data_IF_657741772698
#
_entry.id   IF_657741772698
#
_cell.length_a   1.000
_cell.length_b   1.000
_cell.length_c   1.000
_cell.angle_alpha   90.00
_cell.angle_beta   90.00
_cell.angle_gamma   90.00
#
_symmetry.space_group_name_H-M   'P 1'
#
loop_
_entity.id
_entity.type
_entity.pdbx_description
1 polymer ?
#
# COMPACT_ATOMS: atom_id res chain seq x y z
N UNK A 1 12.33 14.41 -10.43
CA UNK A 1 12.92 13.19 -11.37
C UNK A 1 14.12 12.74 -11.89
N UNK A 2 15.31 13.22 -11.15
CA UNK A 2 16.53 12.26 -11.17
C UNK A 2 16.31 11.43 -10.15
N UNK A 3 15.42 11.27 -9.39
CA UNK A 3 15.72 10.19 -7.98
C UNK A 3 15.21 8.85 -8.60
N UNK A 4 14.38 8.88 -10.09
CA UNK A 4 13.46 7.35 -10.23
C UNK A 4 14.98 6.84 -11.21
N UNK A 5 15.89 7.93 -11.51
CA UNK A 5 16.49 6.73 -12.67
C UNK A 5 17.91 6.07 -11.71
N UNK A 6 17.99 6.65 -10.31
CA UNK A 6 18.87 5.50 -9.32
C UNK A 6 18.89 4.20 -9.42
N UNK A 7 18.11 3.43 -9.46
CA UNK A 7 17.84 2.09 -9.66
C UNK A 7 18.11 1.59 -10.70
N UNK A 8 18.11 2.20 -11.67
CA UNK A 8 18.36 1.76 -13.15
C UNK A 8 20.24 2.46 -13.80
N UNK A 9 20.34 3.43 -13.28
CA UNK A 9 22.09 3.72 -13.41
C UNK A 9 22.56 2.77 -12.34
N UNK A 10 22.38 2.57 -11.16
CA UNK A 10 22.92 1.61 -10.69
C UNK A 10 23.11 0.22 -11.60
N UNK A 11 22.08 -0.62 -11.83
CA UNK A 11 21.96 -1.58 -12.68
C UNK A 11 22.79 -1.79 -14.09
N UNK A 12 22.87 -0.60 -14.61
CA UNK A 12 23.50 -0.67 -15.67
C UNK A 12 25.42 -0.29 -15.74
N UNK A 13 25.73 0.43 -14.52
CA UNK A 13 26.90 0.33 -13.96
C UNK A 13 27.26 -1.06 -13.55
N UNK A 14 26.17 -2.23 -13.05
CA UNK A 14 26.59 -3.40 -12.41
C UNK A 14 26.77 -4.27 -13.73
N UNK A 15 25.73 -4.43 -14.63
CA UNK A 15 25.99 -5.41 -15.90
C UNK A 15 26.89 -4.77 -16.54
N UNK A 16 27.79 -3.58 -16.43
CA UNK A 16 29.29 -3.07 -17.33
C UNK A 16 30.06 -3.83 -16.81
N UNK A 17 30.22 -3.35 -15.30
CA UNK A 17 31.35 -3.90 -14.69
C UNK A 17 31.53 -5.58 -14.15
N UNK A 18 30.04 -6.42 -14.67
CA UNK A 18 29.93 -7.73 -14.66
C UNK A 18 31.00 -8.22 -16.47
N UNK A 19 30.23 -7.34 -17.20
CA UNK A 19 30.51 -7.57 -18.35
C UNK A 19 32.58 -7.25 -18.80
N UNK A 20 32.99 -6.39 -17.87
CA UNK A 20 34.24 -6.12 -18.04
C UNK A 20 35.27 -7.31 -17.03
N UNK A 21 34.44 -8.00 -16.20
CA UNK A 21 34.90 -9.04 -15.30
C UNK A 21 34.91 -10.02 -16.05
N UNK A 22 34.27 -10.58 -16.96
CA UNK A 22 33.99 -11.60 -18.27
C UNK A 22 34.79 -11.81 -19.31
N UNK A 23 35.71 -10.17 -19.50
CA UNK A 23 36.83 -10.39 -20.85
C UNK A 23 38.19 -10.20 -19.92
N UNK A 24 38.12 -10.19 -18.91
CA UNK A 24 40.03 -9.86 -18.45
C UNK A 24 39.85 -11.30 -18.00
N UNK A 25 40.57 -12.59 -18.76
CA UNK A 25 40.98 -14.01 -18.51
C UNK A 25 41.97 -14.00 -17.96
N UNK A 26 42.81 -13.82 -17.35
CA UNK A 26 43.52 -15.17 -16.71
C UNK A 26 44.38 -15.32 -15.67
N UNK A 27 43.41 -15.71 -14.15
CA UNK A 27 44.45 -16.34 -13.06
C UNK A 27 43.60 -17.49 -12.23
N UNK A 28 43.67 -18.85 -12.38
CA UNK A 28 43.19 -19.38 -12.02
C UNK A 28 42.71 -19.82 -10.70
N UNK A 29 42.62 -18.78 -9.33
CA UNK A 29 42.06 -18.69 -8.27
C UNK A 29 41.36 -17.57 -8.01
N UNK A 30 41.48 -16.66 -8.21
CA UNK A 30 40.58 -15.55 -8.07
C UNK A 30 38.79 -15.31 -8.48
N UNK A 31 39.00 -16.23 -9.14
CA UNK A 31 37.99 -16.29 -10.43
C UNK A 31 36.55 -16.97 -9.75
N UNK A 32 37.00 -17.50 -9.09
CA UNK A 32 35.32 -18.46 -8.10
C UNK A 32 35.54 -17.44 -7.07
N UNK A 33 35.75 -16.63 -6.18
CA UNK A 33 35.58 -15.17 -5.51
C UNK A 33 34.73 -14.15 -6.07
N UNK A 34 35.47 -13.85 -7.33
CA UNK A 34 34.83 -12.53 -7.67
C UNK A 34 33.02 -13.29 -8.40
N UNK A 35 33.44 -13.89 -8.91
CA UNK A 35 31.51 -14.78 -9.50
C UNK A 35 31.05 -14.89 -8.79
N UNK A 36 31.10 -15.49 -6.93
CA UNK A 36 30.74 -15.23 -6.03
C UNK A 36 30.36 -14.09 -5.74
N UNK A 37 30.93 -13.32 -5.73
CA UNK A 37 30.64 -12.00 -5.55
C UNK A 37 29.79 -10.80 -6.28
N UNK A 38 29.99 -11.60 -7.27
CA UNK A 38 28.65 -10.74 -8.59
C UNK A 38 27.40 -12.03 -8.17
N UNK A 39 27.18 -13.40 -7.67
CA UNK A 39 26.11 -13.61 -7.91
C UNK A 39 25.30 -12.89 -6.62
N UNK A 40 26.21 -13.09 -5.45
CA UNK A 40 25.51 -12.44 -3.90
C UNK A 40 25.04 -10.72 -4.40
N UNK A 41 25.75 -9.94 -5.51
CA UNK A 41 25.39 -8.90 -5.35
C UNK A 41 24.12 -8.33 -6.48
N UNK A 42 24.23 -9.42 -6.93
CA UNK A 42 22.84 -9.79 -7.99
C UNK A 42 21.65 -10.11 -7.35
N UNK A 43 21.91 -10.86 -5.85
CA UNK A 43 20.86 -11.38 -5.02
C UNK A 43 20.76 -10.50 -4.06
N UNK A 44 21.41 -9.73 -3.51
CA UNK A 44 20.79 -8.41 -2.81
C UNK A 44 20.43 -7.52 -3.76
N UNK A 45 20.85 -7.21 -4.77
CA UNK A 45 19.70 -6.19 -5.91
C UNK A 45 18.69 -6.78 -6.02
N UNK A 46 18.42 -7.35 -6.54
CA UNK A 46 17.20 -8.65 -6.77
C UNK A 46 16.09 -8.27 -5.48
N UNK A 47 16.61 -8.61 -4.06
CA UNK A 47 16.16 -8.58 -2.94
C UNK A 47 15.56 -7.03 -2.62
N UNK A 48 16.80 -6.07 -2.42
CA UNK A 48 16.27 -4.85 -2.81
C UNK A 48 15.52 -4.27 -3.38
N UNK A 49 14.98 -4.23 -4.77
CA UNK A 49 14.29 -4.51 -5.86
C UNK A 49 13.34 -4.67 -5.29
N UNK A 50 12.65 -5.87 -4.97
CA UNK A 50 11.59 -6.96 -4.01
C UNK A 50 11.06 -5.85 -3.11
N UNK A 51 11.85 -5.31 -2.48
CA UNK A 51 11.95 -4.70 -1.41
C UNK A 51 11.11 -3.62 -1.70
N UNK A 52 11.72 -2.29 -2.27
CA UNK A 52 11.47 -1.24 -2.81
C UNK A 52 10.33 -1.19 -3.39
N UNK A 53 9.68 -2.59 -4.30
CA UNK A 53 8.40 -2.99 -5.18
C UNK A 53 7.41 -2.96 -4.29
N UNK A 54 7.41 -3.82 -3.20
CA UNK A 54 6.70 -3.89 -2.24
C UNK A 54 6.04 -2.50 -1.42
N UNK A 55 6.94 -2.13 -1.30
CA UNK A 55 7.25 -0.40 -0.51
C UNK A 55 6.45 0.21 -0.94
N UNK A 56 6.61 0.43 -3.04
CA UNK A 56 5.92 1.42 -3.37
C UNK A 56 4.22 0.41 -3.81
N UNK A 57 4.30 -0.33 -3.84
CA UNK A 57 2.78 -0.96 -3.96
C UNK A 57 2.17 -1.08 -2.99
N UNK A 58 2.43 -0.80 -1.96
CA UNK A 58 1.67 -0.93 -0.49
C UNK A 58 0.35 -0.09 -0.61
N UNK A 59 -0.18 -0.95 0.38
CA UNK A 59 -2.11 -0.41 0.45
C UNK A 59 -2.06 1.48 0.61
N UNK A 60 -2.70 2.45 -0.29
CA UNK A 60 -3.09 3.51 -0.13
C UNK A 60 -3.58 3.83 1.40
N UNK A 61 -2.79 4.67 1.90
CA UNK A 61 -3.29 5.64 3.25
C UNK A 61 -4.34 6.55 3.32
N UNK A 62 -5.35 6.67 3.90
CA UNK A 62 -6.48 7.81 3.72
C UNK A 62 -5.89 8.45 4.83
N UNK A 63 -5.42 9.89 4.56
CA UNK A 63 -5.13 11.21 5.21
C UNK A 63 -6.27 11.93 5.63
N UNK A 64 -7.53 12.18 4.69
CA UNK A 64 -8.84 12.80 5.06
C UNK A 64 -9.75 11.71 4.35
N UNK A 65 -11.37 11.94 5.17
CA UNK A 65 -12.33 11.78 4.23
C UNK A 65 -13.80 12.65 4.85
N UNK A 66 -14.48 12.56 3.51
CA UNK A 66 -15.96 13.22 4.22
C UNK A 66 -17.07 12.51 3.45
N UNK A 67 -17.96 12.40 4.04
CA UNK A 67 -19.39 12.14 3.54
C UNK A 67 -20.31 13.28 3.32
N UNK A 68 -20.43 13.36 2.40
CA UNK A 68 -21.54 14.26 1.76
C UNK A 68 -22.99 13.44 1.37
N UNK A 69 -23.51 13.73 2.00
CA UNK A 69 -25.04 13.23 2.78
C UNK A 69 -26.19 13.59 1.09
N UNK A 70 -25.95 14.97 0.83
CA UNK A 70 -26.91 15.61 -0.32
C UNK A 70 -25.98 14.88 -1.96
N UNK A 71 -25.25 14.97 -1.47
CA UNK A 71 -24.78 15.06 -2.97
C UNK A 71 -24.20 12.61 -3.12
N UNK A 72 -24.81 12.20 -2.00
CA UNK A 72 -24.72 11.03 -1.43
C UNK A 72 -22.99 10.36 -2.19
N UNK A 73 -22.21 11.26 -1.51
CA UNK A 73 -20.51 10.74 -2.64
C UNK A 73 -19.09 10.47 -1.31
N UNK A 74 -18.52 9.63 -0.94
CA UNK A 74 -17.43 10.04 -0.41
C UNK A 74 -16.21 10.40 -0.86
N UNK A 75 -16.30 11.46 -0.30
CA UNK A 75 -14.73 11.63 -0.81
C UNK A 75 -13.23 11.53 0.22
N UNK A 76 -12.10 10.78 -0.75
CA UNK A 76 -11.30 10.52 0.22
C UNK A 76 -10.07 11.17 -0.42
N UNK A 77 -9.14 11.80 0.50
CA UNK A 77 -7.75 12.15 -0.08
C UNK A 77 -6.56 11.08 0.26
N UNK A 78 -6.20 10.64 -0.55
CA UNK A 78 -5.96 9.41 -0.67
C UNK A 78 -4.28 9.48 -0.79
N UNK A 79 -3.32 8.77 -0.13
CA UNK A 79 -1.95 8.98 0.16
C UNK A 79 -1.20 7.71 -0.88
N UNK A 80 -0.48 7.93 -1.46
CA UNK A 80 0.60 6.50 -1.70
C UNK A 80 1.69 6.73 -1.54
N UNK A 81 2.53 5.69 -1.08
CA UNK A 81 4.03 5.63 -0.76
C UNK A 81 4.92 6.20 -2.15
N UNK A 82 5.25 6.96 -2.33
CA UNK A 82 6.08 7.80 -2.85
C UNK A 82 5.79 8.40 -3.92
N UNK A 83 4.05 8.80 -3.65
CA UNK A 83 2.94 9.89 -5.03
C UNK A 83 2.44 11.26 -4.15
N UNK A 84 2.02 11.93 -4.88
CA UNK A 84 0.93 13.47 -4.26
C UNK A 84 -0.11 12.40 -3.84
N UNK A 85 -0.66 13.12 -2.74
CA UNK A 85 -2.00 12.99 -2.39
C UNK A 85 -2.71 13.06 -3.52
N UNK A 86 -4.19 12.24 -3.63
CA UNK A 86 -5.04 12.50 -4.71
C UNK A 86 -5.95 12.67 -3.84
N UNK A 87 -7.16 12.82 -4.33
CA UNK A 87 -8.60 12.99 -4.12
C UNK A 87 -9.43 11.94 -4.82
N UNK A 88 -10.36 11.26 -4.60
CA UNK A 88 -10.58 9.96 -5.05
C UNK A 88 -12.51 10.34 -4.45
N UNK A 89 -13.21 10.63 -5.88
CA UNK A 89 -14.67 10.82 -5.35
C UNK A 89 -15.74 9.31 -5.01
N UNK A 90 -15.89 8.48 -4.38
CA UNK A 90 -16.57 7.46 -4.33
C UNK A 90 -18.10 8.03 -4.10
N UNK A 91 -19.04 7.04 -5.02
CA UNK A 91 -20.47 7.65 -4.98
C UNK A 91 -20.84 6.52 -4.08
N UNK A 92 -21.64 6.59 -3.60
CA UNK A 92 -22.58 5.38 -2.27
C UNK A 92 -23.58 4.61 -2.71
N UNK A 93 -23.60 4.16 -4.27
CA UNK A 93 -24.18 3.08 -4.91
C UNK A 93 -23.12 2.34 -5.08
N UNK A 94 -21.54 2.69 -5.20
CA UNK A 94 -20.48 1.82 -5.13
C UNK A 94 -19.88 0.95 -3.99
N UNK A 95 -20.53 1.84 -2.98
CA UNK A 95 -19.95 1.05 -1.18
C UNK A 95 -20.77 -0.01 -1.21
N UNK A 96 -20.00 -1.41 -1.47
CA UNK A 96 -20.64 -2.00 -0.85
C UNK A 96 -20.99 -2.76 0.54
N UNK A 97 -20.03 -2.41 1.31
CA UNK A 97 -19.98 -2.19 2.53
C UNK A 97 -19.03 -1.31 3.24
N UNK A 98 -19.25 -1.03 4.79
CA UNK A 98 -18.57 -0.45 5.50
C UNK A 98 -17.96 -1.48 6.91
N UNK A 99 -17.64 -2.08 7.09
CA UNK A 99 -17.42 -2.71 8.33
C UNK A 99 -16.20 -2.31 9.25
N UNK A 100 -16.62 -1.71 10.05
CA UNK A 100 -15.43 -1.72 11.64
C UNK A 100 -14.75 -2.57 11.92
N UNK A 101 -13.69 -2.51 12.46
CA UNK A 101 -13.04 -3.38 12.33
C UNK A 101 -11.93 -3.12 13.88
N UNK A 102 -11.70 -4.28 14.41
CA UNK A 102 -10.33 -3.74 15.27
C UNK A 102 -8.94 -4.91 15.21
N UNK A 103 -7.92 -3.86 15.38
CA UNK A 103 -6.64 -4.98 15.67
C UNK A 103 -6.52 -5.64 16.89
N UNK A 104 -5.83 -6.47 17.60
CA UNK A 104 -5.69 -7.20 18.83
C UNK A 104 -4.41 -6.38 19.10
N UNK A 105 -3.39 -6.04 18.04
CA UNK A 105 -2.10 -4.97 18.21
C UNK A 105 -2.57 -4.12 19.12
N UNK A 106 -3.81 -3.03 18.31
CA UNK A 106 -3.97 -2.22 19.06
C UNK A 106 -5.50 -2.23 19.46
N UNK A 107 -5.66 -2.78 20.98
CA UNK A 107 -6.94 -3.41 21.99
C UNK A 107 -7.51 -1.83 22.15
N UNK A 108 -7.18 -0.69 21.44
CA UNK A 108 -7.13 1.12 22.44
C UNK A 108 -8.17 1.86 21.20
N UNK A 109 -7.80 0.70 19.82
CA UNK A 109 -8.40 1.53 18.28
C UNK A 109 -9.37 1.44 17.61
N UNK A 110 -10.46 1.83 17.34
CA UNK A 110 -11.28 1.18 16.42
C UNK A 110 -10.89 2.12 14.91
N UNK A 111 -11.48 0.94 13.65
CA UNK A 111 -10.95 1.48 12.48
C UNK A 111 -12.15 1.36 11.68
N UNK A 112 -12.46 1.70 10.32
CA UNK A 112 -13.20 1.55 9.53
C UNK A 112 -12.82 1.15 8.19
N UNK A 113 -13.35 0.07 7.61
CA UNK A 113 -12.61 -0.33 6.17
C UNK A 113 -14.14 0.24 5.41
N UNK A 114 -13.66 0.70 4.25
CA UNK A 114 -14.93 0.94 3.21
C UNK A 114 -14.56 0.36 2.08
N UNK A 115 -15.47 -0.85 1.17
CA UNK A 115 -15.29 -1.58 0.23
C UNK A 115 -15.94 -0.88 -0.63
N UNK A 116 -15.36 -0.64 -2.02
CA UNK A 116 -16.03 -0.10 -2.72
C UNK A 116 -15.96 -1.02 -3.98
N UNK A 117 -16.59 -1.12 -4.78
CA UNK A 117 -16.82 -1.47 -6.05
C UNK A 117 -16.22 -0.92 -7.18
N UNK A 118 -15.23 -0.95 -7.84
CA UNK A 118 -14.43 -0.20 -9.09
C UNK A 118 -15.13 -0.91 -10.19
N UNK A 119 -14.18 -0.17 -11.28
CA UNK A 119 -14.92 -0.84 -12.82
C UNK A 119 -14.03 -2.02 -12.97
N UNK A 120 -14.81 -3.26 -13.36
CA UNK A 120 -14.40 -4.32 -13.67
C UNK A 120 -14.49 -4.94 -12.62
N UNK A 121 -15.78 -4.92 -11.78
CA UNK A 121 -15.85 -5.81 -10.50
C UNK A 121 -14.74 -5.87 -9.38
N UNK A 122 -13.96 -4.69 -9.65
CA UNK A 122 -12.53 -4.43 -9.02
C UNK A 122 -12.82 -4.06 -7.61
N UNK A 123 -12.44 -4.71 -6.58
CA UNK A 123 -13.17 -4.40 -4.81
C UNK A 123 -12.00 -3.10 -4.76
N UNK A 124 -12.08 -2.02 -3.98
CA UNK A 124 -11.15 -1.34 -3.47
C UNK A 124 -11.00 -1.44 -2.23
N UNK A 125 -10.69 -1.45 -1.53
CA UNK A 125 -10.61 -1.32 0.45
C UNK A 125 -9.66 0.01 0.58
N UNK A 126 -10.46 0.91 1.31
CA UNK A 126 -9.88 2.51 2.26
C UNK A 126 -10.05 2.00 3.50
N UNK A 127 -9.03 2.00 4.36
CA UNK A 127 -9.17 2.52 5.54
C UNK A 127 -9.09 3.52 6.29
N UNK A 128 -10.22 3.84 6.89
CA UNK A 128 -10.47 5.09 7.46
C UNK A 128 -10.33 5.26 8.77
N UNK A 129 -9.97 6.40 9.60
CA UNK A 129 -9.82 6.23 10.97
C UNK A 129 -8.53 6.10 11.70
N UNK A 130 -7.64 5.72 11.03
CA UNK A 130 -6.37 4.88 11.79
C UNK A 130 -6.46 5.72 13.13
N UNK A 131 -6.23 5.02 14.36
CA UNK A 131 -6.24 5.54 15.47
C UNK A 131 -7.43 6.68 16.03
N UNK A 132 -8.72 6.16 15.53
CA UNK A 132 -9.77 6.14 16.49
C UNK A 132 -10.12 5.48 17.69
N UNK A 133 -10.45 6.48 18.74
CA UNK A 133 -10.82 5.27 20.19
C UNK A 133 -12.20 4.76 19.54
N UNK A 134 -12.12 3.49 20.55
CA UNK A 134 -13.67 2.87 20.46
C UNK A 134 -14.56 3.66 20.84
N UNK A 135 -15.10 3.94 21.60
CA UNK A 135 -16.34 5.20 21.92
C UNK A 135 -16.55 6.10 20.76
N UNK A 136 -15.28 6.53 19.99
CA UNK A 136 -15.83 7.78 18.81
C UNK A 136 -16.12 6.90 17.56
N UNK A 137 -15.61 5.78 17.85
CA UNK A 137 -16.10 4.68 16.60
C UNK A 137 -17.21 4.27 16.51
N UNK A 138 -17.71 4.20 17.59
CA UNK A 138 -19.49 3.12 17.88
C UNK A 138 -20.74 4.02 17.70
N UNK A 139 -20.11 5.77 18.11
CA UNK A 139 -20.50 7.39 17.78
C UNK A 139 -20.87 7.41 16.11
N UNK A 140 -19.56 7.01 15.35
CA UNK A 140 -19.40 7.27 14.16
C UNK A 140 -19.73 6.18 13.39
N UNK A 141 -20.23 4.91 13.90
CA UNK A 141 -20.67 3.52 13.31
C UNK A 141 -22.62 4.11 13.34
N UNK A 142 -22.82 4.65 14.53
CA UNK A 142 -24.26 4.65 14.55
C UNK A 142 -24.60 5.85 13.69
N UNK A 143 -23.90 7.08 13.43
CA UNK A 143 -24.32 8.35 12.55
C UNK A 143 -23.69 7.66 10.88
N UNK A 144 -23.18 6.80 10.59
CA UNK A 144 -22.63 6.16 9.44
C UNK A 144 -24.35 5.08 9.15
N UNK A 145 -24.28 4.42 9.92
CA UNK A 145 -25.57 3.46 9.48
C UNK A 145 -27.12 4.48 9.56
N UNK A 146 -26.61 5.57 9.63
CA UNK A 146 -28.38 6.53 9.81
C UNK A 146 -27.97 6.39 8.22
N UNK A 147 -26.87 7.03 7.38
CA UNK A 147 -26.38 7.26 6.11
C UNK A 147 -26.58 6.74 5.12
N UNK A 148 -25.90 5.48 5.36
CA UNK A 148 -25.45 4.28 4.56
C UNK A 148 -26.59 2.93 4.96
N UNK A 149 -27.23 2.84 5.75
CA UNK A 149 -28.20 2.03 6.24
C UNK A 149 -27.72 0.76 6.35
N UNK A 150 -28.19 -0.52 5.54
CA UNK A 150 -27.55 -1.82 5.91
C UNK A 150 -26.29 -1.92 4.86
N UNK A 151 -26.13 -0.92 4.57
CA UNK A 151 -24.38 -1.63 4.27
C UNK A 151 -23.76 -1.22 5.17
N UNK A 152 -23.87 -0.90 6.09
CA UNK A 152 -22.90 -0.47 7.68
C UNK A 152 -23.15 -1.85 8.23
N UNK A 153 -21.47 -2.80 8.14
CA UNK A 153 -21.90 -4.13 8.88
C UNK A 153 -21.41 -3.71 10.41
N UNK A 154 -21.85 -4.66 10.98
CA UNK A 154 -21.01 -5.08 12.42
C UNK A 154 -19.73 -5.18 12.46
N UNK A 155 -19.20 -4.73 13.78
CA UNK A 155 -18.04 -5.03 13.76
C UNK A 155 -17.51 -6.12 13.66
N UNK A 156 -16.31 -5.98 12.63
CA UNK A 156 -16.09 -7.52 12.40
C UNK A 156 -14.49 -7.23 13.30
N UNK A 157 -14.21 -8.26 14.56
CA UNK A 157 -12.73 -8.04 14.98
C UNK A 157 -11.85 -9.25 13.36
N UNK A 158 -11.11 -8.70 13.11
CA UNK A 158 -10.05 -8.98 11.79
C UNK A 158 -8.98 -10.69 12.35
N UNK A 159 -8.94 -10.77 13.66
CA UNK A 159 -8.05 -11.39 14.62
C UNK A 159 -9.16 -13.21 14.45
N UNK A 160 -9.91 -13.52 14.08
CA UNK A 160 -10.75 -14.62 14.49
C UNK A 160 -11.47 -15.51 12.77
#
# INVERSE_FOLDING_TARGET
MLLWSLPGLGLTILLLLGFEAMQGESRSDGSSFTLSLLIQLLLVSVVLMGLVFAWMFSAPEVLAFTFDENQQLLTLTITRRGRKPTEVQVPFSDISCIPPYLFASYDRDGHFSVVCQGPKDKQFVYRLAEGTSLEEMEFHAAWLRGIIGSRMHEVVNQDK
#
